data_IF_278416695208
#
_entry.id   IF_278416695208
#
_cell.length_a   1.000
_cell.length_b   1.000
_cell.length_c   1.000
_cell.angle_alpha   90.00
_cell.angle_beta   90.00
_cell.angle_gamma   90.00
#
_symmetry.space_group_name_H-M   'P 1'
#
loop_
_entity.id
_entity.type
_entity.pdbx_description
1 polymer ?
#
# COMPACT_ATOMS: atom_id res chain seq x y z
N UNK A 1 8.65 -11.11 16.21
CA UNK A 1 7.81 -10.80 15.74
C UNK A 1 7.41 -10.78 14.40
N UNK A 2 7.13 -12.39 14.02
CA UNK A 2 6.05 -13.12 12.85
C UNK A 2 4.92 -12.42 12.87
N UNK A 3 4.10 -11.10 13.00
CA UNK A 3 2.88 -10.86 12.97
C UNK A 3 2.39 -11.21 11.58
N UNK A 4 1.30 -12.36 11.64
CA UNK A 4 0.64 -12.48 10.31
C UNK A 4 0.02 -11.75 9.50
N UNK A 5 0.80 -11.85 8.78
CA UNK A 5 0.34 -11.17 7.25
C UNK A 5 -0.57 -11.66 6.79
N UNK A 6 -1.52 -11.81 6.08
CA UNK A 6 -2.04 -12.71 4.79
C UNK A 6 -1.24 -13.50 4.36
N UNK A 7 -1.54 -13.98 3.38
CA UNK A 7 -0.55 -14.99 2.61
C UNK A 7 0.21 -14.05 1.37
N UNK A 8 1.12 -14.47 1.11
CA UNK A 8 1.69 -13.06 0.32
C UNK A 8 1.21 -12.75 -1.21
N UNK A 9 0.63 -13.74 -1.60
CA UNK A 9 -0.27 -13.72 -2.63
C UNK A 9 -1.11 -12.85 -3.11
N UNK A 10 -2.07 -12.64 -1.46
CA UNK A 10 -3.54 -11.91 -1.23
C UNK A 10 -2.54 -10.47 -1.07
N UNK A 11 -1.51 -10.35 -0.18
CA UNK A 11 -1.13 -8.87 0.29
C UNK A 11 -0.28 -8.44 -0.79
N UNK A 12 0.58 -8.98 -1.83
CA UNK A 12 1.11 -8.32 -3.28
C UNK A 12 0.00 -8.05 -3.85
N UNK A 13 -1.19 -8.49 -4.10
CA UNK A 13 -2.41 -8.23 -4.89
C UNK A 13 -3.06 -6.60 -4.71
N UNK A 14 -3.09 -6.69 -3.26
CA UNK A 14 -3.76 -5.59 -2.31
C UNK A 14 -2.45 -4.25 -2.93
N UNK A 15 -1.03 -4.80 -2.77
CA UNK A 15 -0.57 -3.65 -2.80
C UNK A 15 -0.39 -3.62 -4.22
N UNK A 16 -0.65 -3.84 -5.03
CA UNK A 16 -0.20 -3.74 -6.56
C UNK A 16 -1.62 -2.93 -6.81
N UNK A 17 -2.89 -3.26 -6.68
CA UNK A 17 -4.07 -2.59 -6.64
C UNK A 17 -3.78 -1.15 -6.37
N UNK A 18 -3.76 -1.35 -5.01
CA UNK A 18 -3.60 0.08 -4.45
C UNK A 18 -1.89 1.30 -4.98
N UNK A 19 -0.78 0.64 -5.06
CA UNK A 19 0.09 1.50 -5.23
C UNK A 19 0.24 1.73 -6.84
N UNK A 20 0.26 0.67 -7.59
CA UNK A 20 0.43 0.42 -8.84
C UNK A 20 -1.06 0.94 -9.45
N UNK A 21 -1.86 0.29 -9.85
CA UNK A 21 -3.39 0.86 -10.62
C UNK A 21 -3.99 1.43 -9.58
N UNK A 22 -3.60 2.51 -8.41
CA UNK A 22 -4.28 3.88 -7.73
C UNK A 22 -5.72 3.33 -7.62
N UNK A 23 -5.80 2.43 -7.11
CA UNK A 23 -7.31 1.87 -6.91
C UNK A 23 -7.62 2.36 -5.19
N UNK A 24 -8.67 2.41 -5.10
CA UNK A 24 -9.60 2.84 -3.75
C UNK A 24 -9.71 2.03 -3.22
N UNK A 25 -9.44 2.20 -1.68
CA UNK A 25 -9.65 1.15 -0.64
C UNK A 25 -11.45 0.15 -0.82
N UNK A 26 -12.70 0.87 -1.37
CA UNK A 26 -13.60 0.59 -1.46
C UNK A 26 -13.75 -0.47 -2.60
N UNK A 27 -13.18 0.00 -3.83
CA UNK A 27 -13.44 -0.84 -4.79
C UNK A 27 -12.30 -1.96 -5.05
N UNK A 28 -11.14 -1.77 -4.20
CA UNK A 28 -10.29 -3.17 -4.25
C UNK A 28 -11.22 -3.86 -2.79
N UNK A 29 -12.39 -3.56 -1.95
CA UNK A 29 -13.28 -4.19 -1.16
C UNK A 29 -13.63 -4.96 -2.07
N UNK A 30 -14.68 -4.11 -3.17
CA UNK A 30 -15.61 -4.74 -3.88
C UNK A 30 -15.05 -5.88 -5.13
N UNK A 31 -13.60 -6.16 -5.02
CA UNK A 31 -12.91 -6.99 -6.11
C UNK A 31 -13.00 -8.62 -4.89
N UNK A 32 -13.71 -8.36 -4.13
CA UNK A 32 -14.00 -10.23 -2.96
C UNK A 32 -12.59 -9.96 -1.92
N UNK A 33 -12.24 -9.20 -1.56
CA UNK A 33 -11.31 -9.23 -0.87
C UNK A 33 -11.66 -8.66 0.90
N UNK A 34 -11.32 -9.19 2.08
CA UNK A 34 -11.91 -9.07 2.61
C UNK A 34 -11.46 -7.44 2.87
N UNK A 35 -12.58 -6.66 3.69
CA UNK A 35 -11.91 -5.58 3.85
C UNK A 35 -11.58 -4.71 4.52
N UNK A 36 -12.11 -5.58 6.19
CA UNK A 36 -10.69 -5.06 7.62
C UNK A 36 -9.36 -5.74 6.99
N UNK A 37 -9.19 -6.42 6.18
CA UNK A 37 -7.57 -6.93 5.59
C UNK A 37 -6.94 -5.61 4.74
N UNK A 38 -7.56 -5.33 3.85
CA UNK A 38 -7.57 -4.36 2.40
C UNK A 38 -6.98 -2.74 3.36
N UNK A 39 -8.06 -2.46 4.42
CA UNK A 39 -7.92 -1.57 5.55
C UNK A 39 -6.79 -1.45 6.20
N UNK A 40 -6.55 -2.59 6.75
CA UNK A 40 -5.03 -2.98 7.44
C UNK A 40 -4.23 -2.98 6.74
N UNK A 41 -3.98 -3.27 5.00
CA UNK A 41 -2.54 -3.16 4.27
C UNK A 41 -2.39 -1.52 4.06
N UNK A 42 -3.54 -1.01 3.48
CA UNK A 42 -3.28 0.32 3.41
C UNK A 42 -2.68 1.54 4.33
N UNK A 43 -3.37 1.34 5.52
CA UNK A 43 -2.90 1.41 6.69
C UNK A 43 -1.56 1.29 6.89
N UNK A 44 -1.02 0.24 6.89
CA UNK A 44 0.26 -0.49 7.23
C UNK A 44 1.23 0.63 5.72
N UNK A 45 0.95 0.69 4.43
CA UNK A 45 1.38 1.23 3.71
C UNK A 45 1.86 2.48 4.15
N UNK A 46 0.67 3.42 4.32
CA UNK A 46 0.82 5.13 4.15
C UNK A 46 1.67 5.29 5.99
N UNK A 47 1.15 5.00 6.82
CA UNK A 47 1.81 4.82 8.34
C UNK A 47 3.73 4.66 8.02
N UNK A 48 4.03 4.23 6.91
CA UNK A 48 4.89 3.43 6.32
C UNK A 48 6.03 4.56 5.57
N UNK A 49 5.52 5.49 5.31
CA UNK A 49 6.24 6.74 4.33
C UNK A 49 7.45 6.88 4.64
N UNK A 50 7.26 7.52 6.09
CA UNK A 50 8.83 8.43 6.25
C UNK A 50 9.08 6.98 6.32
N UNK A 51 9.54 5.94 6.78
CA UNK A 51 10.65 4.93 6.38
C UNK A 51 11.27 4.78 4.80
N UNK A 52 10.30 5.13 4.05
CA UNK A 52 10.44 4.53 2.55
C UNK A 52 11.27 5.65 2.53
N UNK A 53 11.16 7.05 2.78
CA UNK A 53 11.83 7.83 2.36
C UNK A 53 12.75 8.19 2.82
N UNK A 54 13.49 7.30 4.17
CA UNK A 54 14.76 7.05 4.76
C UNK A 54 15.73 6.26 3.78
N UNK A 55 14.81 4.70 2.99
CA UNK A 55 14.95 4.36 2.21
C UNK A 55 16.48 4.25 1.10
N UNK A 56 17.88 3.65 1.18
CA UNK A 56 17.96 4.42 -0.28
C UNK A 56 17.37 3.40 -2.05
N UNK A 57 17.94 4.56 -2.73
CA UNK A 57 17.44 4.51 -4.04
C UNK A 57 17.63 3.31 -4.57
N UNK A 58 16.44 2.37 -5.15
CA UNK A 58 16.45 1.30 -5.45
C UNK A 58 16.49 1.51 -7.10
N UNK A 59 16.58 -0.35 -7.74
CA UNK A 59 16.13 -0.01 -9.25
C UNK A 59 14.51 -0.38 -9.04
N UNK A 60 14.07 0.41 -10.30
CA UNK A 60 12.44 0.46 -10.46
C UNK A 60 11.93 -0.70 -11.73
N UNK A 61 11.52 -1.36 -11.09
CA UNK A 61 11.02 -2.34 -12.36
C UNK A 61 9.78 -2.38 -12.97
N UNK A 62 8.82 -1.79 -12.05
CA UNK A 62 7.05 -1.70 -12.59
C UNK A 62 6.71 -0.67 -12.87
N UNK A 63 5.52 -0.06 -13.86
CA UNK A 63 5.14 0.81 -14.18
C UNK A 63 4.97 2.09 -13.16
N UNK A 64 4.96 1.79 -11.80
CA UNK A 64 4.40 2.83 -11.11
C UNK A 64 5.38 2.28 -10.09
N UNK A 65 5.82 3.56 -9.07
CA UNK A 65 6.50 2.48 -7.44
C UNK A 65 6.41 3.60 -6.51
N UNK A 66 7.47 3.11 -5.68
CA UNK A 66 7.14 3.69 -4.62
C UNK A 66 8.36 5.26 -4.66
N UNK A 67 8.47 6.28 -3.97
CA UNK A 67 9.00 7.36 -4.19
C UNK A 67 8.72 8.53 -5.28
N UNK A 68 9.53 8.75 -6.10
CA UNK A 68 9.11 9.42 -7.56
C UNK A 68 7.60 9.32 -7.73
N UNK A 69 6.94 8.53 -7.97
CA UNK A 69 5.91 8.00 -9.02
C UNK A 69 4.77 8.15 -8.26
N UNK A 70 4.86 7.73 -7.00
CA UNK A 70 3.99 7.96 -5.84
C UNK A 70 3.78 9.00 -4.30
N UNK A 71 4.17 10.21 -4.62
CA UNK A 71 4.47 10.92 -3.66
C UNK A 71 3.06 11.61 -2.48
N UNK A 72 2.90 10.68 -1.81
CA UNK A 72 2.43 10.89 -0.29
C UNK A 72 2.82 11.75 1.02
N UNK A 73 2.17 12.57 1.25
CA UNK A 73 2.97 13.79 2.52
C UNK A 73 3.08 12.37 3.87
N UNK A 74 4.35 12.95 4.57
CA UNK A 74 4.67 11.83 5.79
C UNK A 74 3.86 12.34 6.84
N UNK A 75 3.64 13.55 7.32
CA UNK A 75 2.71 13.85 7.82
C UNK A 75 1.20 14.22 6.98
N UNK A 76 0.13 12.88 7.11
CA UNK A 76 -1.07 12.72 6.60
C UNK A 76 -2.12 12.43 7.52
N UNK A 77 -3.09 12.99 7.59
CA UNK A 77 -3.87 12.81 8.58
C UNK A 77 -5.51 12.28 7.31
N UNK A 78 -5.53 12.17 6.21
CA UNK A 78 -6.31 11.08 5.80
C UNK A 78 -6.48 10.11 5.69
N UNK A 79 -7.96 9.94 5.99
CA UNK A 79 -8.66 9.00 6.05
C UNK A 79 -9.35 8.32 4.54
N UNK A 80 -9.60 7.45 4.15
CA UNK A 80 -10.05 7.35 3.03
C UNK A 80 -11.51 6.85 3.61
N UNK A 81 -11.75 6.40 4.54
CA UNK A 81 -12.65 5.39 5.33
C UNK A 81 -13.25 6.18 6.46
#
# INVERSE_FOLDING_TARGET
>A
DEDELLPYVILDEIIYMYVEEDISAEDIAKKGFDRESVERVIKMIDRNEYKRRQAPIGIRITPRGFGKDRRMPITNKYREI
#
